data_IF_566736208426
#
_entry.id   IF_566736208426
#
_cell.length_a   1.000
_cell.length_b   1.000
_cell.length_c   1.000
_cell.angle_alpha   90.00
_cell.angle_beta   90.00
_cell.angle_gamma   90.00
#
_symmetry.space_group_name_H-M   'P 1'
#
loop_
_entity.id
_entity.type
_entity.pdbx_description
1 polymer ?
#
# COMPACT_ATOMS: atom_id res chain seq x y z
N UNK A 1 -47.91 -10.27 11.42
CA UNK A 1 -46.63 -10.23 11.93
C UNK A 1 -45.51 -10.67 11.19
N UNK A 2 -44.99 -10.23 10.29
CA UNK A 2 -44.13 -10.65 9.54
C UNK A 2 -42.16 -10.25 9.93
N UNK A 3 -42.07 -10.88 11.11
CA UNK A 3 -40.56 -10.83 11.44
C UNK A 3 -39.34 -10.88 10.17
N UNK A 4 -38.79 -9.84 10.07
CA UNK A 4 -37.85 -10.48 9.12
C UNK A 4 -36.49 -11.04 9.69
N UNK A 5 -35.56 -11.58 9.15
CA UNK A 5 -34.64 -12.43 9.29
C UNK A 5 -33.47 -11.68 9.61
N UNK A 6 -32.95 -11.46 10.81
CA UNK A 6 -31.55 -10.76 11.10
C UNK A 6 -30.70 -11.27 10.56
N UNK A 7 -29.62 -10.62 10.37
CA UNK A 7 -28.60 -10.41 9.89
C UNK A 7 -27.27 -11.08 10.73
N UNK A 8 -27.75 -12.25 11.06
CA UNK A 8 -26.49 -12.95 11.88
C UNK A 8 -25.27 -14.31 11.68
N UNK A 9 -25.42 -13.75 9.83
CA UNK A 9 -24.83 -15.08 9.20
C UNK A 9 -23.44 -14.71 8.90
N UNK A 10 -23.26 -12.97 8.63
CA UNK A 10 -21.67 -12.62 8.23
C UNK A 10 -20.97 -12.35 9.04
N UNK A 11 -21.40 -12.45 10.32
CA UNK A 11 -20.25 -12.31 11.64
C UNK A 11 -19.48 -13.65 11.94
N UNK A 12 -19.96 -14.68 11.90
CA UNK A 12 -19.72 -16.06 11.86
C UNK A 12 -18.74 -16.95 11.12
N UNK A 13 -19.10 -16.53 9.67
CA UNK A 13 -17.95 -16.77 8.36
C UNK A 13 -16.82 -16.05 8.54
N UNK A 14 -16.99 -14.76 9.16
CA UNK A 14 -15.58 -14.41 9.74
C UNK A 14 -14.76 -14.64 10.65
N UNK A 15 -15.56 -15.22 11.73
CA UNK A 15 -14.73 -16.69 12.86
C UNK A 15 -13.85 -17.42 12.24
N UNK A 16 -14.50 -17.93 11.08
CA UNK A 16 -14.02 -19.21 10.47
C UNK A 16 -12.82 -19.48 10.06
N UNK A 17 -12.56 -18.49 8.89
CA UNK A 17 -10.86 -18.26 8.78
C UNK A 17 -10.06 -17.44 9.94
N UNK A 18 -9.51 -18.84 10.44
CA UNK A 18 -8.06 -18.29 11.45
C UNK A 18 -6.94 -17.73 10.84
N UNK A 19 -7.27 -16.63 10.53
CA UNK A 19 -6.23 -15.21 10.15
C UNK A 19 -6.83 -14.49 9.76
N UNK A 20 -7.33 -13.38 10.18
CA UNK A 20 -7.61 -12.00 9.72
C UNK A 20 -6.58 -11.69 9.01
N UNK A 21 -6.86 -12.11 7.71
CA UNK A 21 -5.44 -11.49 6.73
C UNK A 21 -5.46 -9.90 6.93
N UNK A 22 -4.89 -9.41 7.16
CA UNK A 22 -4.52 -8.04 7.66
C UNK A 22 -4.84 -6.96 6.27
N UNK A 23 -5.70 -6.50 5.81
CA UNK A 23 -5.85 -5.94 4.25
C UNK A 23 -4.66 -4.58 4.28
N UNK A 24 -4.01 -5.30 3.12
CA UNK A 24 -2.95 -4.18 2.57
C UNK A 24 -3.47 -2.85 2.83
N UNK A 25 -2.80 -1.98 3.31
CA UNK A 25 -3.11 -0.34 3.71
C UNK A 25 -2.53 0.91 2.17
N UNK A 26 -3.35 0.84 1.70
CA UNK A 26 -2.62 1.50 0.50
C UNK A 26 -2.85 3.33 0.21
N UNK A 27 -2.14 4.31 0.27
CA UNK A 27 -2.78 5.62 0.70
C UNK A 27 -2.29 5.89 -1.18
N UNK A 28 -3.64 6.71 -1.46
CA UNK A 28 -4.03 6.88 -3.07
C UNK A 28 -4.27 8.50 -3.13
N UNK A 29 -2.69 8.76 -3.85
CA UNK A 29 -2.60 10.89 -4.08
C UNK A 29 -2.75 10.96 -5.43
N UNK A 30 -4.37 11.42 -5.53
CA UNK A 30 -4.63 11.84 -6.91
C UNK A 30 -5.69 13.27 -6.50
N UNK A 31 -5.77 14.61 -7.19
CA UNK A 31 -6.53 15.59 -6.89
C UNK A 31 -7.62 15.81 -7.90
N UNK A 32 -8.00 14.55 -8.85
CA UNK A 32 -9.13 14.52 -9.26
C UNK A 32 -9.96 13.93 -8.52
N UNK A 33 -10.96 14.23 -8.20
CA UNK A 33 -11.98 13.74 -7.10
C UNK A 33 -12.60 12.51 -8.01
N UNK A 34 -13.33 12.56 -8.89
CA UNK A 34 -14.21 11.58 -9.32
C UNK A 34 -13.41 10.38 -9.70
N UNK A 35 -11.91 10.53 -10.28
CA UNK A 35 -11.16 9.35 -10.11
C UNK A 35 -10.46 8.69 -9.11
N UNK A 36 -10.34 9.35 -8.14
CA UNK A 36 -9.79 9.07 -6.69
C UNK A 36 -10.74 8.06 -6.17
N UNK A 37 -12.21 8.57 -6.21
CA UNK A 37 -13.40 7.88 -5.71
C UNK A 37 -13.81 6.73 -6.48
N UNK A 38 -13.59 6.60 -7.73
CA UNK A 38 -13.97 5.63 -8.66
C UNK A 38 -13.13 4.39 -8.16
N UNK A 39 -11.54 4.85 -8.06
CA UNK A 39 -10.41 3.83 -7.46
C UNK A 39 -10.48 3.23 -6.25
N UNK A 40 -11.08 3.86 -5.62
CA UNK A 40 -11.37 3.87 -3.89
C UNK A 40 -12.36 2.51 -3.85
N UNK A 41 -13.31 3.00 -4.53
CA UNK A 41 -14.10 1.65 -4.40
C UNK A 41 -13.88 0.74 -5.12
N UNK A 42 -13.36 0.69 -6.36
CA UNK A 42 -13.09 -0.70 -6.84
C UNK A 42 -12.06 -1.36 -5.69
N UNK A 43 -10.64 -0.68 -5.53
CA UNK A 43 -10.16 -1.21 -4.39
C UNK A 43 -10.55 -1.86 -3.38
N UNK A 44 -11.17 -1.41 -2.48
CA UNK A 44 -12.17 -1.33 -1.53
C UNK A 44 -13.09 -2.67 -1.67
N UNK A 45 -13.97 -2.87 -2.56
CA UNK A 45 -14.52 -3.75 -3.70
C UNK A 45 -13.38 -5.56 -3.95
N UNK A 46 -12.30 -5.65 -3.87
CA UNK A 46 -11.33 -6.22 -4.57
C UNK A 46 -11.24 -7.21 -2.45
N UNK A 47 -11.87 -6.52 -1.29
CA UNK A 47 -11.35 -7.00 0.05
C UNK A 47 -9.73 -7.46 0.25
N UNK A 48 -9.12 -6.84 -0.32
CA UNK A 48 -7.46 -7.03 -0.18
C UNK A 48 -6.75 -6.21 0.29
N UNK A 49 -7.64 -4.57 0.17
CA UNK A 49 -6.76 -3.31 0.27
C UNK A 49 -7.97 -2.51 1.54
N UNK A 50 -7.13 -1.27 2.24
CA UNK A 50 -7.77 -0.94 3.18
C UNK A 50 -7.42 0.80 3.08
N UNK A 51 -8.44 1.41 2.07
CA UNK A 51 -7.81 2.55 1.06
C UNK A 51 -7.82 3.69 2.13
N UNK A 52 -6.51 4.46 1.84
CA UNK A 52 -7.11 5.96 2.54
C UNK A 52 -6.61 7.15 1.41
N UNK A 53 -7.15 7.78 1.22
CA UNK A 53 -7.38 8.95 0.23
C UNK A 53 -6.42 10.19 0.55
N UNK A 54 -5.90 10.92 -0.04
CA UNK A 54 -5.04 12.34 -0.39
C UNK A 54 -5.56 13.51 -1.51
N UNK A 55 -6.10 14.50 -1.23
CA UNK A 55 -6.03 15.70 -2.56
C UNK A 55 -5.06 16.20 -2.98
N UNK A 56 -3.72 16.18 -1.93
CA UNK A 56 -2.89 16.70 -2.39
C UNK A 56 -1.24 16.36 -1.68
N UNK A 57 -0.03 16.77 -2.11
CA UNK A 57 1.10 15.86 -1.71
C UNK A 57 1.24 16.52 0.12
N UNK A 58 0.57 17.65 0.37
CA UNK A 58 1.02 17.75 1.61
C UNK A 58 -0.08 16.96 2.60
N UNK A 59 -1.18 16.82 2.22
CA UNK A 59 -1.96 15.72 2.32
C UNK A 59 -1.38 14.71 2.96
N UNK A 60 -0.60 14.04 2.03
CA UNK A 60 -0.07 12.48 2.16
C UNK A 60 1.25 12.94 3.10
N UNK A 61 1.88 13.91 3.06
CA UNK A 61 3.06 14.13 3.94
C UNK A 61 2.84 14.01 5.56
N UNK A 62 1.78 14.56 5.71
CA UNK A 62 1.32 14.10 6.97
C UNK A 62 0.30 13.22 7.31
N UNK A 63 0.16 12.12 6.45
CA UNK A 63 -0.43 11.28 6.86
C UNK A 63 0.66 9.69 7.13
N UNK A 64 1.30 10.00 6.07
CA UNK A 64 2.88 8.90 6.35
C UNK A 64 3.42 9.25 7.30
N UNK A 65 3.10 10.75 8.49
CA UNK A 65 3.92 10.50 9.76
C UNK A 65 2.88 9.66 10.82
N UNK A 66 1.54 9.65 10.37
CA UNK A 66 0.48 9.21 11.42
C UNK A 66 0.53 8.11 11.52
N UNK A 67 1.28 7.16 10.19
CA UNK A 67 0.82 5.47 10.26
C UNK A 67 1.56 5.10 8.74
N UNK A 68 1.81 3.95 8.61
CA UNK A 68 2.59 3.16 7.59
C UNK A 68 1.56 3.06 6.63
N UNK A 69 2.08 2.73 5.55
CA UNK A 69 1.19 2.22 4.35
C UNK A 69 2.18 1.26 3.89
N UNK A 70 1.58 0.45 3.17
CA UNK A 70 1.96 -1.28 2.47
C UNK A 70 2.24 -1.02 1.04
N UNK A 71 1.79 0.56 0.36
CA UNK A 71 1.47 0.93 -1.22
C UNK A 71 1.36 1.75 -1.45
N UNK A 72 1.71 2.77 -1.72
CA UNK A 72 1.33 4.21 -2.51
C UNK A 72 1.01 3.89 -3.80
N UNK A 73 0.08 5.37 -4.66
CA UNK A 73 -0.27 5.80 -5.83
C UNK A 73 -0.35 7.17 -5.62
N UNK A 74 0.31 7.73 -6.31
CA UNK A 74 0.92 9.06 -6.44
C UNK A 74 0.07 9.55 -7.86
N UNK A 75 -0.50 10.44 -7.79
CA UNK A 75 -0.49 10.97 -9.46
C UNK A 75 0.82 12.08 -9.45
N UNK A 76 1.29 12.16 -10.92
CA UNK A 76 2.61 13.70 -11.28
C UNK A 76 1.91 15.03 -11.20
N UNK A 77 0.64 15.22 -11.34
CA UNK A 77 0.28 16.57 -11.32
C UNK A 77 -0.91 16.71 -10.20
N UNK A 78 0.06 16.88 -9.38
CA UNK A 78 -0.97 17.83 -7.68
C UNK A 78 -0.71 18.81 -7.89
N UNK A 79 -1.59 19.84 -7.24
CA UNK A 79 -2.13 21.12 -6.93
C UNK A 79 -0.74 21.88 -6.36
N UNK A 80 -0.53 21.27 -5.27
CA UNK A 80 0.66 21.90 -4.44
C UNK A 80 2.04 21.36 -4.53
N UNK A 81 2.53 20.11 -5.51
CA UNK A 81 4.01 19.67 -5.37
C UNK A 81 3.41 18.62 -6.82
N UNK A 82 4.94 18.43 -7.63
CA UNK A 82 5.01 17.74 -9.04
C UNK A 82 5.25 16.23 -7.93
N UNK A 83 4.70 15.23 -8.06
CA UNK A 83 4.30 14.04 -7.59
C UNK A 83 5.69 13.23 -7.18
N UNK A 84 6.77 13.80 -8.49
CA UNK A 84 7.93 13.05 -8.39
C UNK A 84 8.82 13.67 -7.12
N UNK A 85 8.92 14.79 -7.09
CA UNK A 85 9.07 15.55 -5.84
C UNK A 85 8.50 15.02 -4.73
N UNK A 86 6.93 15.07 -4.66
CA UNK A 86 6.33 14.34 -3.56
C UNK A 86 7.71 12.89 -3.07
N UNK A 87 7.26 12.25 -4.31
CA UNK A 87 7.86 10.62 -3.60
C UNK A 87 9.52 11.01 -3.30
N UNK A 88 10.30 11.74 -4.33
CA UNK A 88 11.16 12.05 -2.81
C UNK A 88 11.76 12.22 -1.29
N UNK A 89 10.68 13.50 -1.56
CA UNK A 89 10.51 13.98 -0.07
C UNK A 89 9.94 12.22 0.81
N UNK A 90 8.75 11.45 0.21
CA UNK A 90 8.58 10.50 0.74
C UNK A 90 9.65 9.77 1.42
N UNK A 91 10.84 9.03 0.31
CA UNK A 91 11.81 8.62 0.39
C UNK A 91 12.67 9.23 1.41
N UNK A 92 13.41 10.63 1.28
CA UNK A 92 14.05 10.69 2.59
C UNK A 92 13.63 10.65 3.72
N UNK A 93 12.17 10.64 3.97
CA UNK A 93 11.98 10.15 5.46
C UNK A 93 12.01 9.18 5.61
N UNK A 94 12.58 8.18 5.19
CA UNK A 94 12.73 6.49 4.98
C UNK A 94 11.37 5.92 5.05
N UNK A 95 10.45 6.17 4.23
CA UNK A 95 9.30 5.11 3.96
C UNK A 95 9.89 4.55 2.65
N UNK A 96 9.77 2.94 2.46
CA UNK A 96 10.41 1.64 2.03
C UNK A 96 9.37 1.14 1.15
N UNK A 97 7.91 1.28 1.63
CA UNK A 97 6.62 0.44 0.60
C UNK A 97 6.63 1.50 -0.57
N UNK A 98 6.00 0.71 -1.83
CA UNK A 98 6.42 0.19 -3.00
C UNK A 98 5.31 1.50 -3.11
N UNK A 99 5.91 1.93 -4.19
CA UNK A 99 5.41 3.80 -4.71
C UNK A 99 4.71 3.30 -6.30
N UNK A 100 3.85 3.59 -6.74
CA UNK A 100 3.18 3.53 -8.08
C UNK A 100 2.86 4.81 -8.62
N UNK A 101 3.62 5.37 -9.69
CA UNK A 101 3.07 6.83 -10.03
C UNK A 101 1.88 6.40 -10.78
N UNK A 102 1.09 7.85 -11.03
CA UNK A 102 0.21 8.41 -12.21
C UNK A 102 0.50 9.26 -13.21
N UNK A 103 0.72 8.77 -14.55
CA UNK A 103 0.90 10.30 -14.89
C UNK A 103 0.39 10.23 -16.35
N UNK A 104 -0.17 11.48 -16.60
CA UNK A 104 -0.49 12.26 -17.91
C UNK A 104 -0.19 12.47 -19.18
N UNK A 105 1.19 11.91 -19.00
CA UNK A 105 2.05 12.43 -20.72
C UNK A 105 3.01 10.77 -20.57
N UNK A 106 2.80 9.89 -21.88
CA UNK A 106 3.50 9.27 -22.06
C UNK A 106 4.94 9.39 -23.00
N UNK A 107 5.61 10.11 -22.24
CA UNK A 107 7.10 9.94 -22.80
C UNK A 107 8.10 9.49 -21.74
N UNK A 108 9.04 8.74 -22.64
CA UNK A 108 9.68 8.59 -22.29
C UNK A 108 11.26 9.13 -21.11
N UNK A 109 11.10 10.34 -21.09
CA UNK A 109 11.40 11.20 -20.20
C UNK A 109 10.78 10.98 -18.80
N UNK A 110 9.55 11.18 -18.84
CA UNK A 110 8.44 11.44 -17.83
C UNK A 110 9.20 9.64 -17.02
N UNK A 111 8.85 8.88 -17.35
CA UNK A 111 9.10 7.70 -16.67
C UNK A 111 10.16 7.32 -16.63
N UNK A 112 11.51 8.06 -17.19
CA UNK A 112 12.90 7.84 -16.44
C UNK A 112 13.32 8.91 -15.12
N UNK A 113 12.25 9.81 -15.06
CA UNK A 113 12.64 10.79 -14.47
C UNK A 113 11.31 10.48 -12.77
N UNK A 114 10.36 9.83 -13.33
CA UNK A 114 9.52 8.50 -11.80
C UNK A 114 10.40 7.73 -11.45
N UNK A 115 11.09 6.94 -11.90
CA UNK A 115 11.97 5.45 -11.33
C UNK A 115 13.47 6.53 -10.38
N UNK A 116 13.79 7.81 -11.37
CA UNK A 116 14.70 8.44 -10.44
C UNK A 116 14.24 8.83 -9.54
N UNK A 117 13.20 9.26 -9.29
CA UNK A 117 12.43 9.67 -8.08
C UNK A 117 12.13 9.16 -6.53
N UNK A 118 12.49 7.73 -7.12
CA UNK A 118 12.85 6.45 -6.31
C UNK A 118 11.45 6.11 -6.46
N UNK A 119 10.62 5.96 -7.41
CA UNK A 119 9.04 5.15 -7.76
C UNK A 119 9.63 3.84 -8.04
N UNK A 120 8.83 2.84 -7.45
CA UNK A 120 9.08 1.04 -8.11
C UNK A 120 8.13 0.89 -9.39
N UNK A 121 6.92 1.78 -10.21
CA UNK A 121 6.68 1.35 -11.13
C UNK A 121 5.69 2.52 -11.67
N UNK A 122 5.55 2.76 -12.79
CA UNK A 122 4.22 4.10 -13.14
C UNK A 122 3.29 3.27 -14.03
N UNK A 123 1.80 4.34 -14.12
CA UNK A 123 0.92 4.15 -14.85
C UNK A 123 0.31 5.23 -16.22
N UNK A 124 0.25 5.28 -16.79
CA UNK A 124 0.06 6.54 -18.26
C UNK A 124 -1.58 6.94 -17.61
N UNK A 125 -2.20 7.54 -17.76
CA UNK A 125 -3.85 8.21 -17.88
C UNK A 125 -4.05 8.34 -19.36
N UNK A 126 -5.38 7.61 -19.94
CA UNK A 126 -5.94 6.61 -18.73
C UNK A 126 -5.53 5.49 -19.06
N UNK A 127 -5.94 4.66 -18.18
CA UNK A 127 -5.41 3.28 -17.78
C UNK A 127 -6.96 2.51 -17.58
N UNK A 128 -7.07 1.44 -17.09
CA UNK A 128 -8.10 0.29 -17.04
C UNK A 128 -7.30 -0.49 -15.73
N UNK A 129 -8.66 -0.38 -14.48
CA UNK A 129 -8.32 -0.29 -13.40
C UNK A 129 -7.47 -2.24 -13.15
N UNK A 130 -8.29 -3.22 -14.01
CA UNK A 130 -7.61 -4.54 -14.36
C UNK A 130 -5.76 -4.30 -14.59
N UNK A 131 -5.47 -3.27 -15.05
CA UNK A 131 -4.13 -3.12 -15.46
C UNK A 131 -3.10 -2.70 -13.91
N UNK A 132 -3.55 -1.27 -13.77
CA UNK A 132 -3.58 -0.86 -12.12
C UNK A 132 -3.67 -2.31 -11.17
N UNK A 133 -4.13 -2.94 -10.77
CA UNK A 133 -4.47 -3.78 -9.65
C UNK A 133 -3.62 -4.88 -10.07
N UNK A 134 -3.92 -5.39 -11.15
CA UNK A 134 -1.99 -6.36 -11.17
C UNK A 134 -0.94 -5.83 -11.12
N UNK A 135 -0.56 -4.56 -11.20
CA UNK A 135 0.60 -3.99 -10.83
C UNK A 135 0.85 -3.34 -9.39
N UNK A 136 -0.23 -3.03 -8.81
CA UNK A 136 -0.14 -3.25 -7.23
C UNK A 136 0.21 -4.60 -7.05
N UNK A 137 -0.20 -5.17 -7.07
CA UNK A 137 -0.27 -6.68 -6.40
C UNK A 137 1.26 -6.98 -7.04
N UNK A 138 1.89 -6.38 -8.17
CA UNK A 138 3.10 -7.28 -8.38
C UNK A 138 3.96 -6.93 -7.47
N UNK A 139 3.61 -5.50 -7.28
CA UNK A 139 5.06 -4.30 -6.51
C UNK A 139 4.77 -4.89 -5.16
N UNK A 140 3.41 -4.93 -4.19
CA UNK A 140 3.86 -5.50 -2.99
C UNK A 140 4.30 -7.07 -2.66
N UNK A 141 4.21 -8.07 -3.58
CA UNK A 141 4.88 -9.56 -3.97
C UNK A 141 6.32 -9.08 -3.93
N UNK A 142 6.77 -8.13 -4.89
CA UNK A 142 8.20 -7.91 -5.32
C UNK A 142 8.68 -7.36 -3.60
N UNK A 143 8.02 -6.36 -2.89
CA UNK A 143 8.27 -5.90 -1.85
C UNK A 143 8.22 -6.84 -0.50
N UNK A 144 7.51 -7.77 -0.52
CA UNK A 144 7.40 -9.18 0.29
C UNK A 144 8.60 -9.76 0.43
N UNK A 145 9.11 -10.21 -0.53
CA UNK A 145 9.83 -11.13 -1.01
C UNK A 145 12.15 -9.98 -0.90
N UNK A 146 11.56 -8.24 -0.83
CA UNK A 146 12.84 -7.80 -0.87
C UNK A 146 13.46 -7.83 0.82
N UNK A 147 14.34 -7.35 0.98
CA UNK A 147 15.00 -6.79 2.30
C UNK A 147 14.33 -6.16 3.20
N UNK A 148 13.87 -5.31 2.56
CA UNK A 148 12.72 -3.90 3.15
C UNK A 148 12.20 -4.44 3.73
N UNK A 149 11.32 -5.59 3.15
CA UNK A 149 9.62 -5.90 4.15
C UNK A 149 9.61 -6.18 5.51
N UNK A 150 8.99 -5.58 5.84
CA UNK A 150 8.81 -5.69 7.91
C UNK A 150 7.51 -5.93 7.91
N UNK A 151 7.28 -6.92 8.33
CA UNK A 151 6.09 -7.45 9.04
C UNK A 151 5.17 -7.36 10.51
N UNK A 152 4.08 -6.90 10.60
CA UNK A 152 3.85 -6.69 11.75
C UNK A 152 2.70 -7.73 12.35
N UNK A 153 3.47 -8.81 13.41
CA UNK A 153 2.67 -9.60 13.80
C UNK A 153 2.33 -9.16 15.92
N UNK A 154 1.10 -8.80 15.80
CA UNK A 154 0.84 -7.55 16.67
C UNK A 154 1.65 -6.72 16.85
N UNK A 155 2.30 -7.10 18.57
CA UNK A 155 3.42 -6.59 18.77
C UNK A 155 5.02 -6.46 18.47
N UNK A 156 4.84 -7.72 17.51
CA UNK A 156 5.98 -8.09 17.13
C UNK A 156 6.81 -7.21 15.68
N UNK A 157 7.86 -7.00 14.97
CA UNK A 157 8.02 -6.44 13.94
C UNK A 157 9.05 -7.51 13.17
N UNK A 158 8.55 -8.65 11.90
CA UNK A 158 9.23 -9.15 11.71
C UNK A 158 9.75 -8.77 9.91
N UNK A 159 10.85 -9.14 10.05
CA UNK A 159 12.04 -9.10 8.73
C UNK A 159 12.40 -10.25 8.09
N UNK A 160 11.41 -10.85 7.48
CA UNK A 160 12.10 -12.15 6.92
C UNK A 160 13.33 -12.43 5.93
N UNK A 161 13.56 -11.15 5.39
CA UNK A 161 14.99 -11.33 4.49
C UNK A 161 16.09 -11.88 5.64
N UNK A 162 16.43 -11.12 6.72
CA UNK A 162 17.32 -11.43 7.45
C UNK A 162 17.06 -12.07 8.67
N UNK A 163 15.43 -13.23 8.63
CA UNK A 163 15.12 -13.93 9.85
C UNK A 163 15.27 -13.21 11.13
N UNK A 164 14.92 -12.19 11.18
CA UNK A 164 14.60 -11.40 12.34
C UNK A 164 13.25 -11.07 13.10
N UNK A 165 13.04 -11.17 14.37
CA UNK A 165 11.76 -10.70 15.01
C UNK A 165 12.08 -9.72 15.88
N UNK A 166 11.52 -8.62 15.76
CA UNK A 166 11.95 -7.41 16.43
C UNK A 166 10.88 -7.22 17.79
N UNK A 167 11.17 -7.58 19.16
CA UNK A 167 9.79 -7.23 19.96
C UNK A 167 9.59 -5.81 20.35
N UNK A 168 8.67 -5.82 21.16
CA UNK A 168 8.19 -4.31 21.03
C UNK A 168 9.38 -3.71 22.10
N UNK A 169 10.29 -4.15 23.26
CA UNK A 169 11.15 -4.04 24.00
C UNK A 169 12.81 -3.82 23.04
N UNK A 170 12.42 -3.64 21.57
CA UNK A 170 13.47 -3.63 20.42
C UNK A 170 14.07 -4.58 20.73
N UNK A 171 14.32 -5.49 21.38
CA UNK A 171 15.27 -6.96 21.43
C UNK A 171 14.84 -7.65 19.94
N UNK A 172 16.18 -7.55 19.15
CA UNK A 172 16.14 -8.68 18.11
C UNK A 172 16.48 -9.94 17.99
N UNK A 173 15.18 -10.78 17.79
CA UNK A 173 15.42 -12.25 18.07
C UNK A 173 15.86 -12.94 16.40
N UNK A 174 17.03 -13.77 16.62
CA UNK A 174 17.06 -14.34 15.29
C UNK A 174 16.20 -16.15 15.06
N UNK A 175 15.12 -15.92 13.79
CA UNK A 175 14.85 -16.70 13.49
C UNK A 175 15.66 -18.14 12.79
N UNK A 176 15.02 -19.72 12.76
CA UNK A 176 15.58 -20.80 12.10
C UNK A 176 14.52 -20.70 10.78
N UNK A 177 15.20 -21.35 10.08
CA UNK A 177 13.84 -21.31 8.74
C UNK A 177 13.07 -22.39 9.39
N UNK A 178 12.83 -23.03 10.27
CA UNK A 178 11.64 -23.79 10.83
C UNK A 178 10.19 -22.97 11.24
N UNK A 179 11.30 -21.94 11.81
CA UNK A 179 10.45 -20.76 13.09
C UNK A 179 10.00 -19.62 11.70
N UNK A 180 10.94 -19.43 11.28
CA UNK A 180 10.54 -18.46 9.68
C UNK A 180 9.18 -19.04 8.91
N UNK A 181 9.38 -19.98 8.72
CA UNK A 181 8.24 -21.08 7.62
C UNK A 181 6.38 -21.16 8.50
N UNK A 182 6.44 -20.79 9.83
CA UNK A 182 5.58 -20.75 10.79
C UNK A 182 4.63 -19.59 10.46
N UNK A 183 5.64 -18.56 10.76
CA UNK A 183 5.00 -16.89 11.01
C UNK A 183 4.53 -16.34 9.35
#
# INVERSE_FOLDING_TARGET
CNKAPQRAGMGYLMKLRGRMAQLNKILLVDDDEDLREALSEQLLMTEYFDVYECSSGAEALEKIKQQSYDLMVLDVGLPDTDGRELCRLIRKQGVKCPILMLTGHDTDSDTILGLDAGANDYITKPFKFPMLLTRLRAQLRQHEQSEDAIFSLGPYKFKPSIKILVTADDKKIRLTEKETNIL
#
